data_IF_005077506572
#
_entry.id   IF_005077506572
#
_cell.length_a   1.000
_cell.length_b   1.000
_cell.length_c   1.000
_cell.angle_alpha   90.00
_cell.angle_beta   90.00
_cell.angle_gamma   90.00
#
_symmetry.space_group_name_H-M   'P 1'
#
loop_
_entity.id
_entity.type
_entity.pdbx_description
1 polymer ?
#
# COMPACT_ATOMS: atom_id res chain seq x y z
N UNK A 1 9.81 -6.32 -4.25
CA UNK A 1 9.04 -5.74 -3.59
C UNK A 1 7.51 -6.51 -3.46
N UNK A 2 7.03 -7.20 -2.30
CA UNK A 2 5.58 -7.48 -2.53
C UNK A 2 4.61 -7.04 -1.12
N UNK A 3 3.55 -7.34 -1.01
CA UNK A 3 2.36 -7.71 -0.06
C UNK A 3 2.82 -8.21 0.77
N UNK A 4 3.07 -8.71 1.83
CA UNK A 4 3.23 -9.93 2.45
C UNK A 4 1.63 -10.46 2.91
N UNK A 5 1.40 -11.90 2.76
CA UNK A 5 0.00 -12.59 2.60
C UNK A 5 -0.22 -12.25 3.82
N UNK A 6 -1.34 -12.48 3.88
CA UNK A 6 -2.44 -12.09 5.23
C UNK A 6 -3.27 -10.30 5.17
N UNK A 7 -2.59 -10.17 4.88
CA UNK A 7 -2.50 -8.29 4.76
C UNK A 7 -3.80 -7.94 3.55
N UNK A 8 -4.73 -7.19 3.88
CA UNK A 8 -5.96 -7.45 2.61
C UNK A 8 -6.35 -5.48 3.09
N UNK A 9 -7.17 -4.87 2.37
CA UNK A 9 -7.35 -3.44 2.15
C UNK A 9 -9.19 -3.89 2.53
N UNK A 10 -9.68 -2.97 3.52
CA UNK A 10 -11.16 -3.28 3.42
C UNK A 10 -11.54 -1.79 3.88
N UNK A 11 -12.99 -1.70 3.48
CA UNK A 11 -13.40 -0.57 3.71
C UNK A 11 -14.84 -0.98 5.10
N UNK A 12 -14.09 0.24 6.07
CA UNK A 12 -14.70 -0.13 7.55
C UNK A 12 -15.25 1.57 7.98
N UNK A 13 -16.65 1.77 7.64
CA UNK A 13 -17.44 2.62 7.63
C UNK A 13 -16.87 3.90 7.42
N UNK A 14 -16.75 3.28 5.58
CA UNK A 14 -15.75 4.75 5.00
C UNK A 14 -14.78 5.09 4.97
N UNK A 15 -14.19 4.23 5.66
CA UNK A 15 -12.63 4.53 5.77
C UNK A 15 -12.02 3.36 5.13
N UNK A 16 -10.56 3.10 3.87
CA UNK A 16 -10.13 2.24 3.72
C UNK A 16 -9.19 1.79 4.81
N UNK A 17 -8.60 0.69 5.49
CA UNK A 17 -8.14 0.39 6.23
C UNK A 17 -7.29 -0.77 5.83
N UNK A 18 -5.97 -1.08 6.38
CA UNK A 18 -5.46 -2.30 5.80
C UNK A 18 -5.47 -3.19 6.93
N UNK A 19 -5.81 -4.39 7.13
CA UNK A 19 -6.05 -5.37 8.04
C UNK A 19 -5.37 -6.93 7.62
N UNK A 20 -4.51 -7.20 8.80
CA UNK A 20 -4.02 -8.76 9.25
C UNK A 20 -5.06 -9.27 8.95
N UNK A 21 -5.55 -10.71 7.95
CA UNK A 21 -6.47 -11.50 8.44
C UNK A 21 -5.42 -12.99 7.77
N UNK A 22 -5.19 -13.37 9.45
CA UNK A 22 -4.50 -14.69 9.10
C UNK A 22 -4.94 -15.96 9.71
N UNK A 23 -4.47 -16.84 9.83
CA UNK A 23 -4.59 -18.25 10.49
C UNK A 23 -5.56 -18.18 11.71
N UNK A 24 -6.43 -17.83 11.63
CA UNK A 24 -7.41 -17.70 12.53
C UNK A 24 -7.82 -16.69 13.31
N UNK A 25 -7.32 -15.47 13.39
CA UNK A 25 -7.54 -14.29 13.63
C UNK A 25 -7.31 -12.68 13.36
N UNK A 26 -8.12 -11.76 13.44
CA UNK A 26 -8.08 -11.02 13.11
C UNK A 26 -7.16 -10.13 14.28
N UNK A 27 -6.21 -9.53 13.54
CA UNK A 27 -4.82 -8.47 14.66
C UNK A 27 -5.43 -7.27 14.13
N UNK A 28 -6.47 -6.65 15.52
CA UNK A 28 -6.27 -5.85 15.44
C UNK A 28 -5.27 -4.35 16.23
N UNK A 29 -4.67 -5.14 16.31
CA UNK A 29 -3.10 -3.83 16.11
C UNK A 29 -2.79 -3.58 15.45
N UNK A 30 -2.83 -4.16 14.34
CA UNK A 30 -2.05 -3.70 13.09
C UNK A 30 -3.20 -3.09 11.61
N UNK A 31 -4.61 -2.47 12.85
CA UNK A 31 -5.18 -1.67 11.69
C UNK A 31 -4.59 -0.59 10.80
N UNK A 32 -4.38 -0.42 9.92
CA UNK A 32 -3.71 0.99 9.12
C UNK A 32 -4.75 1.61 8.63
N UNK A 33 -5.35 2.81 8.77
CA UNK A 33 -5.38 3.34 7.84
C UNK A 33 -5.24 4.34 6.89
N UNK A 34 -5.55 4.39 5.56
CA UNK A 34 -5.23 4.60 4.15
C UNK A 34 -5.95 5.84 3.44
N UNK A 35 -5.33 6.66 3.33
CA UNK A 35 -6.03 8.17 2.44
C UNK A 35 -6.07 7.35 1.22
N UNK A 36 -6.84 7.79 0.05
CA UNK A 36 -7.22 7.77 -0.90
C UNK A 36 -6.49 7.46 -1.76
N UNK A 37 -4.99 7.99 -2.15
CA UNK A 37 -4.31 8.11 -2.65
C UNK A 37 -2.87 6.92 -2.34
N UNK A 38 -3.32 6.37 -0.79
CA UNK A 38 -2.34 5.08 -0.14
C UNK A 38 -3.29 3.80 -0.85
N UNK A 39 -4.05 3.93 -0.31
CA UNK A 39 -5.37 2.31 -0.56
C UNK A 39 -5.35 2.31 -2.13
N UNK A 40 -5.39 3.62 -3.35
CA UNK A 40 -5.02 2.81 -4.51
C UNK A 40 -3.84 2.78 -4.90
N UNK A 41 -2.60 3.12 -4.39
CA UNK A 41 -1.48 2.24 -4.61
C UNK A 41 -1.44 1.06 -4.38
N UNK A 42 -1.87 0.58 -2.39
CA UNK A 42 -2.00 -0.37 -1.90
C UNK A 42 -2.49 -1.37 -3.14
N UNK A 43 -3.79 -0.99 -4.10
CA UNK A 43 -4.62 -2.19 -5.16
C UNK A 43 -3.45 -2.34 -5.79
N UNK A 44 -2.67 -1.16 -6.34
CA UNK A 44 -1.75 -1.30 -7.61
C UNK A 44 -0.89 -2.50 -6.83
N UNK A 45 -0.14 -2.39 -6.36
CA UNK A 45 0.58 -3.09 -5.49
C UNK A 45 0.35 -4.45 -5.55
N UNK A 46 -0.85 -4.74 -5.09
CA UNK A 46 -1.21 -6.37 -5.18
C UNK A 46 -1.80 -6.50 -6.24
N UNK A 47 -2.60 -6.01 -7.21
CA UNK A 47 -2.68 -6.36 -8.89
C UNK A 47 -1.67 -6.93 -9.48
N UNK A 48 0.02 -5.69 -9.53
CA UNK A 48 1.19 -6.18 -9.52
C UNK A 48 1.64 -7.48 -8.99
N UNK A 49 1.61 -7.45 -7.89
CA UNK A 49 2.20 -8.18 -6.96
C UNK A 49 3.59 -7.85 -6.36
N UNK A 50 4.60 -8.38 -7.14
CA UNK A 50 5.67 -7.85 -7.41
C UNK A 50 5.85 -6.41 -7.91
N UNK A 51 6.33 -5.13 -6.85
CA UNK A 51 6.28 -3.94 -7.20
C UNK A 51 7.52 -3.25 -7.09
N UNK A 52 7.77 -2.59 -7.08
CA UNK A 52 8.88 -1.10 -6.62
C UNK A 52 8.36 0.21 -6.19
N UNK A 53 9.10 1.10 -5.99
CA UNK A 53 8.88 2.46 -5.90
C UNK A 53 9.02 3.19 -7.23
N UNK A 54 9.46 2.66 -8.65
CA UNK A 54 9.36 3.09 -9.32
C UNK A 54 8.27 2.74 -10.10
N UNK A 55 8.22 1.09 -10.23
CA UNK A 55 6.88 0.87 -11.03
C UNK A 55 5.46 1.54 -10.26
N UNK A 56 5.39 1.47 -8.85
CA UNK A 56 4.15 2.99 -8.44
C UNK A 56 4.68 3.60 -8.99
N UNK A 57 5.63 4.68 -8.64
CA UNK A 57 5.61 6.23 -9.06
C UNK A 57 5.15 6.14 -10.81
N UNK A 58 5.13 5.38 -11.72
CA UNK A 58 4.94 5.31 -13.20
C UNK A 58 3.23 5.27 -12.86
N UNK A 59 2.77 4.05 -12.24
CA UNK A 59 1.03 4.50 -12.16
C UNK A 59 0.88 5.23 -11.16
N UNK A 60 1.48 5.97 -10.51
CA UNK A 60 1.17 7.41 -9.88
C UNK A 60 0.52 8.71 -10.82
N UNK A 61 1.43 8.63 -11.86
CA UNK A 61 2.20 9.61 -12.92
C UNK A 61 0.81 9.12 -13.98
N UNK A 62 0.58 8.26 -14.36
CA UNK A 62 -0.37 8.10 -15.12
C UNK A 62 -2.00 8.48 -14.92
N UNK A 63 -1.79 8.10 -13.27
CA UNK A 63 -3.28 8.48 -12.78
C UNK A 63 -3.67 10.08 -12.55
N UNK A 64 -2.83 10.68 -11.90
CA UNK A 64 -2.99 11.70 -11.73
C UNK A 64 -2.03 13.01 -12.41
N UNK A 65 -2.55 14.14 -12.23
CA UNK A 65 -1.34 15.21 -12.81
C UNK A 65 -0.29 15.83 -11.92
N UNK A 66 0.83 15.04 -11.51
CA UNK A 66 1.54 14.96 -10.73
C UNK A 66 3.33 14.76 -11.59
N UNK A 67 4.04 15.78 -10.96
CA UNK A 67 5.66 15.42 -11.90
C UNK A 67 5.86 14.18 -10.99
N UNK A 68 6.92 13.74 -12.11
CA UNK A 68 7.40 12.47 -11.53
C UNK A 68 8.34 12.38 -10.15
N UNK A 69 8.54 13.60 -10.15
CA UNK A 69 9.65 13.68 -8.66
C UNK A 69 8.86 14.06 -7.63
N UNK A 70 7.76 14.56 -7.94
CA UNK A 70 6.48 14.65 -6.61
C UNK A 70 6.22 13.19 -6.12
N UNK A 71 5.44 12.69 -7.49
CA UNK A 71 4.95 11.44 -7.76
C UNK A 71 5.87 10.43 -6.64
N UNK A 72 7.55 10.41 -6.70
CA UNK A 72 8.50 9.16 -6.92
C UNK A 72 9.10 9.61 -4.86
N UNK A 73 8.52 10.87 -4.69
CA UNK A 73 8.51 11.25 -3.22
C UNK A 73 7.41 10.65 -2.65
N UNK A 74 5.82 11.21 -2.93
CA UNK A 74 5.01 10.33 -2.23
C UNK A 74 4.67 8.98 -2.19
N UNK A 75 5.27 8.28 -3.39
CA UNK A 75 5.49 6.62 -3.51
C UNK A 75 6.20 6.23 -2.41
N UNK A 76 7.60 7.08 -2.03
CA UNK A 76 8.54 6.69 -1.05
C UNK A 76 8.26 6.47 0.17
N UNK A 77 7.71 7.55 0.70
CA UNK A 77 6.81 7.63 1.87
C UNK A 77 6.43 7.02 2.64
N UNK A 78 4.94 6.70 1.37
CA UNK A 78 4.06 5.40 1.60
C UNK A 78 4.64 4.25 1.85
N UNK A 79 5.13 4.14 0.63
CA UNK A 79 6.17 2.28 1.22
C UNK A 79 7.14 2.72 2.00
N UNK A 80 8.17 3.22 2.87
CA UNK A 80 8.75 3.22 3.86
C UNK A 80 7.42 3.10 4.88
N UNK A 81 6.41 4.03 4.81
CA UNK A 81 5.53 3.45 6.09
C UNK A 81 4.73 1.97 6.34
N UNK A 82 4.93 1.42 4.96
CA UNK A 82 4.30 -0.11 4.78
C UNK A 82 5.38 -0.70 5.34
N UNK A 83 6.69 -0.61 5.17
CA UNK A 83 7.91 -1.17 5.83
C UNK A 83 8.18 -1.00 6.88
N UNK A 84 7.94 0.04 7.47
CA UNK A 84 7.89 0.19 8.68
C UNK A 84 7.24 -0.74 10.09
N UNK A 85 5.65 -0.50 9.45
CA UNK A 85 4.41 -1.44 9.69
C UNK A 85 4.91 -3.20 9.62
N UNK A 86 5.63 -3.36 8.57
CA UNK A 86 6.02 -4.92 8.28
C UNK A 86 4.76 -5.44 7.50
N UNK A 87 3.78 -4.43 6.75
CA UNK A 87 3.24 -5.37 6.14
C UNK A 87 3.83 -5.38 4.05
N UNK A 88 5.13 -5.03 4.12
CA UNK A 88 5.62 -5.54 2.63
C UNK A 88 6.67 -6.22 2.77
N UNK A 89 7.60 -7.15 1.60
CA UNK A 89 8.28 -7.68 1.72
C UNK A 89 9.52 -7.77 0.84
N UNK A 90 10.43 -7.87 0.93
CA UNK A 90 11.22 -8.05 0.30
C UNK A 90 12.30 -9.33 -0.45
N UNK A 91 11.91 -9.80 -1.89
CA UNK A 91 13.08 -10.98 -2.27
C UNK A 91 14.21 -11.91 -1.48
#
# INVERSE_FOLDING_TARGET
MRIKKGFVLRDICGRKVIMGEGLGAIDFSKLVALNKSAAWLWQQAQDMGDFTIDTLTEKLCDKYDVTPEEARQDVAEIVGEWQQLNVVEDY
#
